data_IF_528591698056
#
_entry.id   IF_528591698056
#
_cell.length_a   1.000
_cell.length_b   1.000
_cell.length_c   1.000
_cell.angle_alpha   90.00
_cell.angle_beta   90.00
_cell.angle_gamma   90.00
#
_symmetry.space_group_name_H-M   'P 1'
#
loop_
_entity.id
_entity.type
_entity.pdbx_description
1 polymer ?
#
# COMPACT_ATOMS: atom_id res chain seq x y z
N UNK A 1 -19.12 -7.71 -8.96
CA UNK A 1 -19.67 -7.18 -7.86
C UNK A 1 -18.97 -5.65 -8.12
N UNK A 2 -19.48 -4.34 -8.11
CA UNK A 2 -19.31 -3.51 -8.74
C UNK A 2 -19.13 -2.50 -7.30
N UNK A 3 -17.66 -2.44 -7.08
CA UNK A 3 -16.86 -1.72 -5.89
C UNK A 3 -16.89 -0.56 -6.20
N UNK A 4 -17.33 0.20 -7.62
CA UNK A 4 -17.23 1.89 -7.42
C UNK A 4 -18.21 2.60 -6.41
N UNK A 5 -16.72 3.44 -6.07
CA UNK A 5 -16.61 3.73 -4.65
C UNK A 5 -16.83 3.86 -3.73
N UNK A 6 -17.45 2.00 -3.01
CA UNK A 6 -17.13 1.47 -2.29
C UNK A 6 -15.85 1.02 -1.34
N UNK A 7 -15.05 2.26 -0.85
CA UNK A 7 -13.74 2.14 -0.40
C UNK A 7 -13.44 1.19 0.94
N UNK A 8 -14.74 0.78 1.75
CA UNK A 8 -14.78 -0.86 2.69
C UNK A 8 -15.08 -1.44 1.97
N UNK A 9 -15.69 -2.09 0.97
CA UNK A 9 -15.71 -3.52 0.67
C UNK A 9 -14.52 -3.26 -0.69
N UNK A 10 -13.79 -2.57 -1.22
CA UNK A 10 -12.58 -2.30 -1.63
C UNK A 10 -11.20 -2.69 -0.44
N UNK A 11 -11.54 -2.51 0.68
CA UNK A 11 -10.74 -2.52 1.75
C UNK A 11 -10.93 -4.10 2.35
N UNK A 12 -12.08 -4.63 2.89
CA UNK A 12 -12.06 -6.00 2.74
C UNK A 12 -11.87 -7.20 1.89
N UNK A 13 -11.65 -6.46 0.48
CA UNK A 13 -11.23 -7.59 -0.67
C UNK A 13 -9.64 -7.27 -0.56
N UNK A 14 -8.83 -6.33 -0.48
CA UNK A 14 -7.51 -6.43 0.12
C UNK A 14 -7.29 -7.03 1.39
N UNK A 15 -7.89 -7.25 2.62
CA UNK A 15 -7.90 -7.77 3.85
C UNK A 15 -7.97 -9.10 3.25
N UNK A 16 -8.69 -9.40 2.68
CA UNK A 16 -9.42 -11.10 2.12
C UNK A 16 -8.05 -11.77 1.51
N UNK A 17 -7.63 -10.82 0.41
CA UNK A 17 -6.44 -11.20 -0.41
C UNK A 17 -5.31 -11.77 0.56
N UNK A 18 -4.70 -10.52 1.32
CA UNK A 18 -3.80 -10.61 2.44
C UNK A 18 -3.88 -11.58 3.23
N UNK A 19 -4.98 -12.00 3.73
CA UNK A 19 -5.33 -13.79 4.78
C UNK A 19 -4.64 -14.84 3.80
N UNK A 20 -5.52 -14.74 2.40
CA UNK A 20 -4.97 -16.04 1.57
C UNK A 20 -3.39 -15.91 1.09
N UNK A 21 -2.86 -14.77 1.08
CA UNK A 21 -1.55 -14.68 0.67
C UNK A 21 -0.42 -15.38 1.39
N UNK A 22 -1.19 -15.02 3.00
CA UNK A 22 -0.57 -15.59 4.14
C UNK A 22 -0.43 -17.15 4.18
N UNK A 23 -1.29 -17.48 4.04
CA UNK A 23 -1.67 -18.95 3.75
C UNK A 23 -0.66 -19.74 2.20
N UNK A 24 -0.71 -18.80 1.56
CA UNK A 24 0.43 -19.40 0.07
C UNK A 24 1.92 -19.18 0.32
N UNK A 25 1.92 -18.37 0.81
CA UNK A 25 3.78 -17.58 1.19
C UNK A 25 3.88 -17.70 2.59
N UNK A 26 4.82 -18.74 3.42
CA UNK A 26 4.90 -18.57 4.66
C UNK A 26 6.16 -17.74 4.66
N UNK A 27 5.95 -16.81 5.67
CA UNK A 27 7.15 -15.76 5.96
C UNK A 27 7.19 -14.46 5.03
N UNK A 28 5.61 -14.30 3.85
CA UNK A 28 5.27 -13.53 3.91
C UNK A 28 4.97 -11.51 4.28
N UNK A 29 4.68 -11.96 5.78
CA UNK A 29 4.27 -11.20 6.84
C UNK A 29 5.94 -11.24 7.99
N UNK A 30 6.84 -10.76 7.85
CA UNK A 30 7.73 -10.88 9.09
C UNK A 30 7.52 -9.95 10.26
N UNK A 31 7.87 -10.38 11.52
CA UNK A 31 7.22 -9.25 12.97
C UNK A 31 6.58 -7.90 12.40
N UNK A 32 8.03 -7.23 11.89
CA UNK A 32 8.06 -6.18 11.63
C UNK A 32 6.91 -5.81 10.90
N UNK A 33 6.29 -6.18 9.44
CA UNK A 33 5.13 -5.94 9.00
C UNK A 33 4.10 -6.09 9.73
N UNK A 34 3.92 -6.98 10.33
CA UNK A 34 2.95 -7.53 11.55
C UNK A 34 2.35 -6.12 12.08
N UNK A 35 3.43 -5.74 12.80
CA UNK A 35 3.49 -4.65 13.66
C UNK A 35 3.29 -3.09 13.18
N UNK A 36 3.77 -2.98 12.07
CA UNK A 36 3.19 -2.15 11.18
C UNK A 36 1.57 -2.07 10.95
N UNK A 37 1.48 -2.87 10.53
CA UNK A 37 -0.13 -3.33 10.01
C UNK A 37 -0.91 -3.02 11.05
N UNK A 38 -0.28 -3.89 12.61
CA UNK A 38 -1.37 -3.58 13.42
C UNK A 38 -1.60 -2.50 14.10
N UNK A 39 -0.57 -1.17 13.66
CA UNK A 39 -0.55 0.24 14.40
C UNK A 39 -1.37 0.93 13.23
N UNK A 40 -1.45 0.86 11.29
CA UNK A 40 -2.36 1.13 11.00
C UNK A 40 -3.63 0.53 10.73
N UNK A 41 -4.10 -0.35 11.38
CA UNK A 41 -5.45 -0.85 11.49
C UNK A 41 -6.37 -0.30 11.82
N UNK A 42 -6.72 0.52 12.52
CA UNK A 42 -7.43 1.80 13.26
C UNK A 42 -7.88 2.35 12.40
N UNK A 43 -7.03 3.06 11.10
CA UNK A 43 -7.10 3.90 10.36
C UNK A 43 -7.19 3.86 8.71
N UNK A 44 -7.61 1.79 8.58
CA UNK A 44 -7.68 2.08 7.35
C UNK A 44 -8.61 0.78 6.76
N UNK A 45 -9.06 1.12 5.80
CA UNK A 45 -10.16 0.13 5.15
C UNK A 45 -9.83 -1.29 5.11
N UNK A 46 -8.96 -1.52 4.62
CA UNK A 46 -8.14 -2.72 4.16
C UNK A 46 -6.13 -1.97 3.74
N UNK A 47 -5.45 -2.78 3.82
CA UNK A 47 -4.12 -3.09 3.30
C UNK A 47 -3.09 -4.27 3.36
N UNK A 48 -2.15 -4.14 2.35
CA UNK A 48 -1.57 -5.47 1.74
C UNK A 48 -0.24 -4.69 1.54
N UNK A 49 0.93 -5.95 1.82
CA UNK A 49 2.54 -5.77 1.19
C UNK A 49 2.78 -6.27 -0.58
N UNK A 50 2.88 -5.19 -1.09
CA UNK A 50 3.33 -4.99 -2.48
C UNK A 50 4.50 -6.54 -2.51
N UNK A 51 4.46 -7.26 -4.00
CA UNK A 51 5.17 -7.53 -4.41
C UNK A 51 5.32 -9.02 -3.80
N UNK A 52 6.32 -9.42 -3.79
CA UNK A 52 6.38 -11.12 -3.09
C UNK A 52 6.37 -11.53 -1.69
N UNK A 53 6.01 -10.21 -1.05
CA UNK A 53 6.27 -10.28 0.84
C UNK A 53 7.62 -9.94 1.36
N UNK A 54 7.57 -10.38 3.00
CA UNK A 54 9.05 -10.12 3.29
C UNK A 54 9.73 -8.63 3.88
N UNK A 55 8.91 -7.64 2.93
CA UNK A 55 9.81 -6.06 2.93
C UNK A 55 8.78 -5.90 1.97
N UNK A 56 9.72 -4.44 1.41
CA UNK A 56 9.14 -3.35 0.45
C UNK A 56 7.90 -2.86 1.07
N UNK A 57 7.29 -2.34 -0.30
CA UNK A 57 5.93 -1.22 0.03
C UNK A 57 4.71 -1.74 0.26
N UNK A 58 4.07 -1.12 1.72
CA UNK A 58 2.89 -1.64 2.31
C UNK A 58 2.14 -0.38 1.53
N UNK A 59 0.70 -1.19 0.96
CA UNK A 59 -0.28 -0.26 0.52
C UNK A 59 -1.73 -0.03 1.56
N UNK A 60 -1.90 0.89 1.55
CA UNK A 60 -3.01 1.10 2.80
C UNK A 60 -3.94 2.29 2.28
N UNK A 61 -5.26 1.84 2.55
CA UNK A 61 -6.71 2.51 2.15
C UNK A 61 -7.01 3.03 3.02
N UNK A 62 -6.43 4.43 3.59
CA UNK A 62 -6.54 5.32 4.66
C UNK A 62 -8.98 5.39 4.25
N UNK A 63 -8.95 5.08 5.80
CA UNK A 63 -10.18 5.95 6.24
C UNK A 63 -10.96 7.29 5.92
N UNK A 64 -10.29 8.07 5.87
CA UNK A 64 -9.58 9.56 5.76
C UNK A 64 -9.19 9.86 4.80
N UNK A 65 -9.38 10.96 4.08
CA UNK A 65 -8.46 11.80 3.00
C UNK A 65 -7.28 12.36 3.59
N UNK A 66 -5.85 12.63 2.92
CA UNK A 66 -5.55 13.55 3.23
C UNK A 66 -4.42 13.13 4.88
N UNK A 67 -4.24 11.73 5.06
CA UNK A 67 -3.78 11.31 6.25
C UNK A 67 -2.35 11.49 7.04
N UNK A 68 -2.02 11.30 5.52
CA UNK A 68 -0.40 11.33 5.19
C UNK A 68 0.59 11.76 6.64
N UNK A 69 0.46 12.88 7.10
CA UNK A 69 1.24 13.65 7.90
C UNK A 69 0.90 13.10 9.32
N UNK A 70 -0.55 12.98 9.56
CA UNK A 70 -0.97 11.90 10.52
C UNK A 70 -0.20 10.67 10.67
N UNK A 71 -0.39 9.71 9.53
CA UNK A 71 0.76 8.77 9.68
C UNK A 71 2.03 8.81 10.18
N UNK A 72 2.43 9.90 9.36
CA UNK A 72 3.92 10.09 9.72
C UNK A 72 4.22 10.63 11.41
N UNK A 73 3.23 10.98 11.96
CA UNK A 73 2.79 11.22 13.39
C UNK A 73 2.93 10.04 14.28
N UNK A 74 2.36 9.21 13.67
CA UNK A 74 1.86 8.28 14.31
C UNK A 74 2.94 7.26 14.68
N UNK A 75 3.88 6.58 12.97
CA UNK A 75 5.43 6.14 12.74
C UNK A 75 6.17 6.72 13.87
N UNK A 76 6.40 7.94 13.88
CA UNK A 76 7.64 8.89 14.62
C UNK A 76 6.95 8.30 16.09
N UNK A 77 6.19 8.46 16.72
CA UNK A 77 6.01 8.15 18.12
C UNK A 77 5.96 6.51 18.55
N UNK A 78 6.33 5.91 17.65
CA UNK A 78 5.88 4.43 17.32
C UNK A 78 7.38 3.44 17.54
N UNK A 79 7.77 2.66 18.60
CA UNK A 79 8.91 2.28 18.81
C UNK A 79 9.36 1.68 17.30
N UNK A 80 10.47 1.32 17.03
CA UNK A 80 10.14 0.69 16.05
C UNK A 80 10.89 0.98 14.74
N UNK A 81 9.86 1.87 14.57
CA UNK A 81 9.11 2.45 13.09
C UNK A 81 10.06 3.59 12.27
N UNK A 82 11.02 3.63 13.30
CA UNK A 82 12.26 4.81 12.29
C UNK A 82 12.54 4.33 11.08
N UNK A 83 12.59 3.22 10.60
CA UNK A 83 13.06 2.80 9.36
C UNK A 83 11.53 3.15 8.18
N UNK A 84 10.40 3.51 8.56
CA UNK A 84 8.87 3.86 7.64
C UNK A 84 9.16 4.99 7.09
N UNK A 85 8.83 4.81 5.63
CA UNK A 85 8.62 6.16 5.02
C UNK A 85 7.75 5.98 4.33
N UNK A 86 6.87 7.32 4.43
CA UNK A 86 5.23 7.29 3.97
C UNK A 86 5.23 8.64 2.62
N UNK A 87 4.61 7.92 1.92
CA UNK A 87 4.54 8.65 0.54
C UNK A 87 3.16 8.37 0.20
N UNK A 88 2.50 9.54 -0.76
CA UNK A 88 1.40 9.52 -1.37
C UNK A 88 1.60 8.65 -3.03
N UNK A 89 0.70 7.61 -2.82
CA UNK A 89 0.07 6.96 -4.00
C UNK A 89 -0.70 7.75 -5.35
N UNK A 90 0.08 7.80 -6.60
CA UNK A 90 -0.67 8.17 -8.01
C UNK A 90 -0.86 6.98 -8.55
N UNK A 91 -1.74 7.08 -9.20
CA UNK A 91 -1.91 6.44 -10.58
C UNK A 91 -1.39 7.29 -12.30
N UNK A 92 -0.53 6.33 -12.32
CA UNK A 92 -0.37 7.09 -13.77
C UNK A 92 -0.64 5.93 -14.73
N UNK A 93 -1.61 7.06 -15.82
CA UNK A 93 -2.26 5.95 -16.82
C UNK A 93 -1.52 5.71 -17.94
N UNK A 94 -0.16 6.73 -18.02
CA UNK A 94 0.70 6.05 -18.91
C UNK A 94 1.75 5.30 -18.79
N UNK A 95 1.53 4.38 -19.75
CA UNK A 95 2.89 3.19 -20.22
C UNK A 95 3.98 3.67 -19.97
N UNK A 96 5.41 3.30 -20.30
CA UNK A 96 6.19 3.63 -21.05
C UNK A 96 6.33 4.27 -22.39
N UNK A 97 6.68 5.52 -22.46
CA UNK A 97 7.02 6.77 -23.53
C UNK A 97 8.72 6.79 -23.66
N UNK A 98 8.77 6.67 -24.90
CA UNK A 98 10.46 7.12 -25.63
C UNK A 98 10.27 8.11 -26.04
N UNK A 99 11.09 9.45 -25.69
CA UNK A 99 11.00 10.55 -26.29
C UNK A 99 12.58 11.08 -26.86
N UNK A 100 12.41 11.07 -28.03
CA UNK A 100 13.83 11.86 -28.67
C UNK A 100 13.64 13.22 -28.94
N UNK A 101 14.57 14.43 -28.18
CA UNK A 101 14.13 15.60 -28.25
C UNK A 101 12.58 16.66 -28.25
N UNK A 102 12.14 15.89 -27.02
CA UNK A 102 10.89 15.91 -26.66
C UNK A 102 9.48 15.55 -27.78
N UNK A 103 9.93 14.72 -28.47
CA UNK A 103 9.22 14.23 -29.52
C UNK A 103 8.79 13.16 -28.82
N UNK A 104 7.38 12.41 -28.62
CA UNK A 104 6.97 10.94 -28.27
C UNK A 104 7.24 10.62 -29.39
N UNK A 105 7.87 9.17 -29.30
CA UNK A 105 8.05 7.65 -30.61
C UNK A 105 7.16 6.70 -29.52
N UNK A 106 6.14 6.58 -30.74
CA UNK A 106 5.57 5.36 -30.79
C UNK A 106 5.85 3.94 -30.38
N UNK A 107 5.97 3.21 -29.49
CA UNK A 107 6.83 1.99 -29.09
C UNK A 107 5.42 1.35 -29.97
N UNK A 108 5.96 0.33 -30.86
CA UNK A 108 5.45 -0.75 -31.24
C UNK A 108 5.43 -1.92 -30.88
#
# INVERSE_FOLDING_TARGET
MDLFGDFEAIGKSLGKYWSLKKVLAVGCEPEFVRRLMDLLSPHVHGQLLLGAGGGGFLCALMKQPHMVDSVRKLLANAEGMERVTVHHVDIDLAGLRLCVRGNVIPLH
#
